data_IF_483691551539
#
_entry.id   IF_483691551539
#
_cell.length_a   1.000
_cell.length_b   1.000
_cell.length_c   1.000
_cell.angle_alpha   90.00
_cell.angle_beta   90.00
_cell.angle_gamma   90.00
#
_symmetry.space_group_name_H-M   'P 1'
#
loop_
_entity.id
_entity.type
_entity.pdbx_description
1 polymer ?
#
# COMPACT_ATOMS: atom_id res chain seq x y z
N UNK A 1 -7.73 4.20 -21.02
CA UNK A 1 -8.07 6.09 -20.89
C UNK A 1 -6.52 5.83 -20.09
N UNK A 2 -6.00 7.50 -19.96
CA UNK A 2 -4.84 7.43 -19.69
C UNK A 2 -4.83 7.58 -18.26
N UNK A 3 -3.72 7.58 -17.18
CA UNK A 3 -3.68 7.14 -15.96
C UNK A 3 -2.46 7.39 -15.45
N UNK A 4 -2.42 7.55 -14.05
CA UNK A 4 -1.17 7.28 -13.42
C UNK A 4 -0.84 6.47 -12.13
N UNK A 5 -0.29 5.76 -12.04
CA UNK A 5 -0.06 5.27 -10.62
C UNK A 5 0.55 6.24 -9.28
N UNK A 6 -0.13 6.22 -8.33
CA UNK A 6 -0.35 6.91 -6.79
C UNK A 6 0.78 6.00 -6.30
N UNK A 7 1.87 6.98 -5.40
CA UNK A 7 2.74 5.53 -4.87
C UNK A 7 2.12 6.50 -3.40
N UNK A 8 2.00 5.51 -2.26
CA UNK A 8 1.92 6.52 -0.78
C UNK A 8 3.66 5.90 -0.10
N UNK A 9 3.27 6.50 1.48
CA UNK A 9 4.51 6.31 2.11
C UNK A 9 5.25 5.25 2.06
N UNK A 10 6.49 4.99 1.54
CA UNK A 10 7.23 3.88 2.53
C UNK A 10 7.35 3.77 3.54
N UNK A 11 6.87 2.28 4.10
CA UNK A 11 7.18 2.27 5.19
C UNK A 11 7.78 1.29 5.75
N UNK A 12 9.01 1.11 7.02
CA UNK A 12 9.81 -0.08 7.64
C UNK A 12 9.47 -0.57 8.68
N UNK A 13 9.37 -1.57 8.94
CA UNK A 13 10.07 -2.03 10.36
C UNK A 13 11.08 -1.84 10.91
N UNK A 14 11.47 -1.48 12.17
CA UNK A 14 12.56 -1.72 12.51
C UNK A 14 13.72 -2.35 12.58
N UNK A 15 14.26 -2.42 12.43
CA UNK A 15 15.73 -3.84 12.57
C UNK A 15 15.32 -4.47 11.21
N UNK A 16 14.61 -4.41 9.89
CA UNK A 16 14.80 -5.09 8.78
C UNK A 16 14.97 -4.10 7.90
N UNK A 17 16.14 -4.25 6.85
CA UNK A 17 16.67 -3.13 6.03
C UNK A 17 15.78 -3.71 4.69
N UNK A 18 15.06 -4.79 4.67
CA UNK A 18 14.47 -5.16 3.31
C UNK A 18 12.99 -5.71 3.26
N UNK A 19 12.11 -4.84 4.37
CA UNK A 19 11.10 -5.16 4.79
C UNK A 19 10.29 -3.82 4.37
N UNK A 20 9.84 -3.51 2.63
CA UNK A 20 9.21 -2.40 2.83
C UNK A 20 7.39 -2.85 2.30
N UNK A 21 6.21 -1.73 3.10
CA UNK A 21 5.11 -1.71 2.95
C UNK A 21 5.14 -0.03 1.89
N UNK A 22 4.07 -0.03 0.87
CA UNK A 22 3.86 0.48 0.24
C UNK A 22 2.59 0.29 -0.31
N UNK A 23 1.34 1.13 -0.11
CA UNK A 23 0.16 1.43 -0.74
C UNK A 23 0.37 2.15 -2.27
N UNK A 24 -0.21 1.64 -3.27
CA UNK A 24 -0.43 2.08 -4.45
C UNK A 24 -1.94 1.59 -4.92
N UNK A 25 -2.40 2.87 -5.72
CA UNK A 25 -3.12 2.77 -6.71
C UNK A 25 -3.07 3.29 -7.34
N UNK A 26 -4.36 2.90 -8.93
CA UNK A 26 -4.50 3.57 -10.28
C UNK A 26 -5.22 4.58 -10.23
N UNK A 27 -4.47 5.93 -10.50
CA UNK A 27 -5.75 7.19 -10.85
C UNK A 27 -5.73 7.55 -12.04
N UNK A 28 -7.47 7.67 -12.58
CA UNK A 28 -7.32 8.12 -13.62
C UNK A 28 -7.13 9.61 -14.33
N UNK A 29 -7.44 10.20 -15.29
CA UNK A 29 -7.34 11.49 -15.52
C UNK A 29 -8.38 12.43 -14.76
N UNK A 30 -9.84 11.92 -14.58
CA UNK A 30 -10.74 12.30 -13.94
C UNK A 30 -10.35 12.71 -12.42
N UNK A 31 -9.40 12.12 -11.89
CA UNK A 31 -9.03 12.19 -10.65
C UNK A 31 -9.54 10.93 -9.54
N UNK A 32 -10.48 9.77 -10.35
CA UNK A 32 -11.27 8.95 -9.35
C UNK A 32 -10.21 7.83 -9.32
N UNK A 33 -9.90 6.81 -8.42
CA UNK A 33 -9.02 5.74 -8.02
C UNK A 33 -9.86 4.34 -8.97
N UNK A 34 -9.24 3.74 -9.35
CA UNK A 34 -9.66 2.48 -10.08
C UNK A 34 -9.61 1.80 -8.76
N UNK A 35 -11.29 1.10 -8.32
CA UNK A 35 -11.18 -0.16 -7.76
C UNK A 35 -11.47 -1.60 -8.29
N UNK A 36 -10.42 -1.12 -9.02
CA UNK A 36 -9.89 -2.52 -9.71
C UNK A 36 -11.11 -3.39 -10.40
N UNK A 37 -12.40 -2.49 -11.40
CA UNK A 37 -12.96 -2.64 -12.13
C UNK A 37 -12.46 -2.55 -13.53
N UNK A 38 -11.31 -1.70 -13.75
CA UNK A 38 -10.34 -1.41 -15.24
C UNK A 38 -9.13 -2.07 -15.36
N UNK A 39 -8.74 -1.80 -14.47
CA UNK A 39 -6.87 -2.14 -14.15
C UNK A 39 -6.79 -2.70 -12.88
N UNK A 40 -6.58 -2.42 -12.01
CA UNK A 40 -5.92 -2.89 -10.63
C UNK A 40 -6.78 -1.97 -9.50
N UNK A 41 -7.09 -2.70 -8.99
CA UNK A 41 -7.83 -2.17 -7.03
C UNK A 41 -6.59 -1.44 -6.32
N UNK A 42 -6.99 -0.16 -5.44
CA UNK A 42 -5.99 0.11 -4.21
C UNK A 42 -5.36 -1.04 -3.98
N UNK A 43 -3.82 -1.49 -3.70
CA UNK A 43 -3.37 -2.36 -2.82
C UNK A 43 -2.48 -2.06 -1.97
N UNK A 44 -1.50 -3.09 -1.56
CA UNK A 44 -0.24 -2.88 -0.30
C UNK A 44 0.68 -4.10 -0.99
N UNK A 45 1.74 -3.56 -1.11
CA UNK A 45 2.81 -4.02 -1.64
C UNK A 45 3.47 -4.38 -0.41
N UNK A 46 4.38 -5.42 -0.51
CA UNK A 46 5.32 -6.28 0.79
C UNK A 46 6.60 -7.06 0.06
N UNK A 47 7.62 -6.34 0.21
CA UNK A 47 9.08 -7.21 -0.01
C UNK A 47 9.17 -7.83 1.26
N UNK A 48 9.48 -9.14 1.29
CA UNK A 48 9.91 -9.57 2.66
C UNK A 48 11.22 -10.44 1.99
N UNK A 49 12.67 -10.54 2.89
CA UNK A 49 13.42 -11.43 3.10
C UNK A 49 13.24 -11.99 4.50
N UNK A 50 12.37 -12.81 4.75
CA UNK A 50 12.77 -13.88 6.31
C UNK A 50 12.41 -13.02 7.24
N UNK A 51 10.76 -12.52 7.72
CA UNK A 51 10.49 -12.35 8.99
C UNK A 51 11.05 -12.72 10.23
N UNK A 52 11.31 -12.43 11.56
CA UNK A 52 10.92 -13.04 12.63
C UNK A 52 9.59 -12.74 13.05
N UNK A 53 8.90 -13.42 14.23
CA UNK A 53 7.61 -13.33 14.66
C UNK A 53 7.48 -12.07 15.52
N UNK A 54 8.36 -11.15 15.77
CA UNK A 54 8.38 -9.85 16.17
C UNK A 54 8.24 -9.43 15.25
N UNK A 55 8.82 -9.37 13.78
CA UNK A 55 8.99 -8.52 13.20
C UNK A 55 7.07 -8.33 12.03
N UNK A 56 7.19 -9.46 12.16
CA UNK A 56 5.34 -9.91 11.40
C UNK A 56 4.67 -9.01 12.17
N UNK A 57 4.61 -9.19 13.39
CA UNK A 57 3.63 -8.22 14.17
C UNK A 57 3.83 -6.65 14.31
N UNK A 58 4.79 -6.68 14.12
CA UNK A 58 5.20 -5.05 13.63
C UNK A 58 4.90 -4.34 12.25
N UNK A 59 5.23 -5.85 10.99
CA UNK A 59 4.46 -5.25 9.83
C UNK A 59 3.41 -5.32 10.00
N UNK A 60 2.52 -6.35 10.21
CA UNK A 60 0.98 -6.14 10.58
C UNK A 60 0.18 -5.05 10.78
N UNK A 61 0.94 -4.53 11.95
CA UNK A 61 0.47 -3.48 12.59
C UNK A 61 0.58 -2.02 11.26
N UNK A 62 1.92 -1.72 11.20
CA UNK A 62 1.95 -1.02 9.05
C UNK A 62 1.07 -1.43 8.75
N UNK A 63 0.85 -2.33 8.51
CA UNK A 63 -0.27 -2.93 7.21
C UNK A 63 -1.32 -2.16 7.60
N UNK A 64 -1.84 -2.30 8.81
CA UNK A 64 -3.50 -1.71 9.12
C UNK A 64 -3.24 -0.43 9.11
N UNK A 65 -2.64 0.25 9.44
CA UNK A 65 -2.11 1.96 9.64
C UNK A 65 -2.29 2.33 8.08
N UNK A 66 -1.84 1.22 7.09
CA UNK A 66 -1.71 1.46 5.59
C UNK A 66 -3.22 1.67 5.00
N UNK A 67 -3.49 0.40 5.47
CA UNK A 67 -5.15 0.32 4.85
C UNK A 67 -5.81 1.30 5.04
N UNK A 68 -6.26 1.62 6.08
CA UNK A 68 -6.79 2.55 7.14
C UNK A 68 -6.40 4.08 5.97
N UNK A 69 -5.01 4.77 5.61
CA UNK A 69 -5.06 5.38 4.84
C UNK A 69 -5.74 5.22 3.13
N UNK A 70 -5.40 4.11 2.59
CA UNK A 70 -5.95 3.98 1.67
C UNK A 70 -7.39 3.71 1.13
N UNK A 71 -8.17 3.15 2.26
CA UNK A 71 -9.69 3.55 2.82
C UNK A 71 -10.33 4.96 2.51
N UNK A 72 -9.35 5.99 2.84
CA UNK A 72 -9.49 7.35 3.33
C UNK A 72 -9.49 7.90 1.60
N UNK A 73 -8.67 7.35 0.69
CA UNK A 73 -8.59 7.51 -0.85
C UNK A 73 -9.78 7.20 -1.46
N UNK A 74 -10.32 5.75 -1.05
CA UNK A 74 -11.77 5.88 -1.49
C UNK A 74 -12.95 6.67 -1.10
N UNK A 75 -12.83 7.63 -0.14
CA UNK A 75 -13.90 7.96 0.43
C UNK A 75 -13.81 9.35 -0.13
N UNK A 76 -13.15 9.58 -0.69
CA UNK A 76 -12.85 11.30 -1.35
C UNK A 76 -12.87 11.03 -2.88
#
# INVERSE_FOLDING_TARGET
MPYRVEFGDVRNTQGVEHTTVQGTAVQFSDGSIDDGSIHEPPHIYLGDEALTSVQARELAAVLVQTADEVDRWAQR
#
